data_IF_043999391354
#
_entry.id   IF_043999391354
#
_cell.length_a   1.000
_cell.length_b   1.000
_cell.length_c   1.000
_cell.angle_alpha   90.00
_cell.angle_beta   90.00
_cell.angle_gamma   90.00
#
_symmetry.space_group_name_H-M   'P 1'
#
loop_
_entity.id
_entity.type
_entity.pdbx_description
1 polymer ?
#
# COMPACT_ATOMS: atom_id res chain seq x y z
N UNK A 1 2.49 -16.81 15.78
CA UNK A 1 2.20 -16.77 14.69
C UNK A 1 2.19 -17.62 13.67
N UNK A 2 0.54 -17.89 13.00
CA UNK A 2 0.32 -19.40 12.46
C UNK A 2 1.26 -19.51 11.31
N UNK A 3 1.84 -18.86 11.24
CA UNK A 3 3.19 -19.23 9.62
C UNK A 3 4.59 -19.50 9.61
N UNK A 4 4.41 -19.25 11.39
CA UNK A 4 5.93 -19.82 11.99
C UNK A 4 6.91 -21.03 11.82
N UNK A 5 6.23 -22.05 11.50
CA UNK A 5 6.41 -23.40 11.31
C UNK A 5 6.75 -23.40 9.48
N UNK A 6 6.31 -22.51 8.76
CA UNK A 6 6.41 -22.53 7.31
C UNK A 6 7.90 -22.01 6.78
N UNK A 7 8.49 -22.47 5.74
CA UNK A 7 9.67 -21.46 5.36
C UNK A 7 9.20 -20.65 4.06
N UNK A 8 8.18 -21.04 4.06
CA UNK A 8 7.89 -20.02 2.49
C UNK A 8 6.27 -18.79 2.34
N UNK A 9 5.92 -19.29 3.87
CA UNK A 9 4.11 -18.28 4.01
C UNK A 9 5.11 -17.45 4.93
N UNK A 10 4.93 -15.95 4.89
CA UNK A 10 5.34 -14.80 5.66
C UNK A 10 3.67 -14.06 6.14
N UNK A 11 3.23 -14.06 7.19
CA UNK A 11 2.12 -13.31 7.32
C UNK A 11 3.02 -12.11 7.54
N UNK A 12 1.75 -10.67 7.11
CA UNK A 12 1.69 -9.72 6.66
C UNK A 12 0.80 -8.81 7.47
N UNK A 13 1.69 -7.63 8.47
CA UNK A 13 0.36 -7.12 9.04
C UNK A 13 -0.22 -6.05 8.12
N UNK A 14 -1.82 -6.08 8.46
CA UNK A 14 -2.42 -5.44 7.53
C UNK A 14 -3.13 -4.07 8.08
N UNK A 15 -3.61 -2.91 7.27
CA UNK A 15 -5.16 -2.63 7.71
C UNK A 15 -5.80 -1.73 6.26
N UNK A 16 -6.06 -2.77 5.60
CA UNK A 16 -6.70 -2.47 4.47
C UNK A 16 -7.74 -1.44 4.58
N UNK A 17 -7.68 -0.04 3.33
CA UNK A 17 -8.66 1.21 3.17
C UNK A 17 -9.52 0.58 3.30
N UNK A 18 -10.20 -0.35 2.71
CA UNK A 18 -11.85 -0.39 2.92
C UNK A 18 -12.62 -0.95 4.50
N UNK A 19 -11.84 -1.15 5.31
CA UNK A 19 -11.84 -1.28 6.90
C UNK A 19 -11.93 -0.24 7.78
N UNK A 20 -10.51 0.61 7.15
CA UNK A 20 -10.34 1.84 8.13
C UNK A 20 -11.82 2.93 8.41
N UNK A 21 -12.76 2.96 7.87
CA UNK A 21 -14.08 3.82 8.29
C UNK A 21 -14.73 2.78 9.80
N UNK A 22 -14.83 1.87 9.82
CA UNK A 22 -14.76 0.78 11.11
C UNK A 22 -13.96 0.81 12.01
N UNK A 23 -12.56 0.46 11.55
CA UNK A 23 -11.51 -0.21 12.07
C UNK A 23 -10.28 0.40 12.47
N UNK A 24 -10.44 2.27 12.06
CA UNK A 24 -9.30 2.80 12.12
C UNK A 24 -8.69 2.66 13.88
N UNK A 25 -9.54 2.40 14.36
CA UNK A 25 -9.08 2.80 15.94
C UNK A 25 -8.12 1.58 16.24
N UNK A 26 -7.93 0.67 15.63
CA UNK A 26 -7.18 -0.74 16.30
C UNK A 26 -5.76 -0.24 15.31
N UNK A 27 -5.05 0.93 15.03
CA UNK A 27 -3.47 1.50 14.73
C UNK A 27 -3.39 1.48 15.53
N UNK A 28 -3.32 1.82 16.54
CA UNK A 28 -2.84 1.91 18.09
C UNK A 28 -2.17 0.07 18.63
N UNK A 29 -2.93 -0.81 18.04
CA UNK A 29 -2.53 -2.00 18.14
C UNK A 29 -1.57 -2.61 16.68
N UNK A 30 -2.01 -2.48 15.25
CA UNK A 30 -1.05 -2.32 14.57
C UNK A 30 0.65 -1.44 15.11
N UNK A 31 0.38 -1.04 15.47
CA UNK A 31 1.30 0.27 15.67
C UNK A 31 2.63 -1.05 16.88
N UNK A 32 2.00 -1.47 17.58
CA UNK A 32 2.56 -2.38 18.43
C UNK A 32 2.90 -3.65 17.71
N UNK A 33 2.31 -3.77 16.92
CA UNK A 33 2.75 -5.40 16.08
C UNK A 33 3.63 -5.75 15.16
N UNK A 34 3.95 -4.07 14.86
CA UNK A 34 5.01 -3.71 13.45
C UNK A 34 6.01 -4.30 13.71
N UNK A 35 6.67 -4.55 15.04
CA UNK A 35 8.30 -5.41 15.07
C UNK A 35 8.20 -6.84 14.96
N UNK A 36 6.99 -7.41 15.17
CA UNK A 36 6.97 -8.94 14.71
C UNK A 36 6.90 -9.08 13.21
N UNK A 37 7.26 -8.81 12.61
CA UNK A 37 6.91 -8.76 10.67
C UNK A 37 7.59 -7.59 10.16
N UNK A 38 8.49 -8.20 8.75
CA UNK A 38 9.22 -7.30 7.87
C UNK A 38 8.04 -6.96 7.03
N UNK A 39 6.81 -7.49 6.86
CA UNK A 39 6.35 -7.61 5.77
C UNK A 39 4.82 -6.38 6.17
N UNK A 40 4.37 -6.06 5.55
CA UNK A 40 3.19 -4.96 5.95
C UNK A 40 2.49 -5.51 4.66
N UNK A 41 1.12 -5.64 4.67
CA UNK A 41 0.28 -5.87 3.73
C UNK A 41 -1.44 -6.01 4.58
N UNK A 42 -2.46 -6.02 3.43
CA UNK A 42 -2.75 -5.10 2.58
C UNK A 42 -2.88 -3.27 3.12
N UNK A 43 -2.27 -2.30 3.02
CA UNK A 43 -2.37 -0.93 3.56
C UNK A 43 -2.61 -0.20 2.07
N UNK A 44 -2.81 1.08 2.25
CA UNK A 44 -2.98 2.04 1.20
C UNK A 44 -4.22 2.89 1.11
N UNK A 45 -4.59 3.42 0.06
CA UNK A 45 -5.90 4.17 -0.03
C UNK A 45 -6.75 3.80 -0.81
N UNK A 46 -8.01 3.73 -1.07
CA UNK A 46 -9.30 3.12 -1.63
C UNK A 46 -9.87 4.76 -2.28
N UNK A 47 -10.08 5.67 -3.72
CA UNK A 47 -10.59 6.68 -4.02
C UNK A 47 -11.64 6.05 -4.82
N UNK A 48 -12.17 4.67 -4.74
CA UNK A 48 -13.57 4.47 -5.65
C UNK A 48 -14.37 5.07 -4.40
N UNK A 49 -15.61 4.88 -5.50
CA UNK A 49 -17.03 5.68 -4.58
C UNK A 49 -17.93 5.17 -3.75
N UNK A 50 -17.46 3.99 -3.59
CA UNK A 50 -17.63 3.27 -2.32
C UNK A 50 -17.28 4.13 -0.90
N UNK A 51 -15.90 3.95 -0.93
CA UNK A 51 -15.32 4.57 0.68
C UNK A 51 -14.51 5.51 0.38
N UNK A 52 -14.79 6.55 -0.78
CA UNK A 52 -14.20 7.46 -1.10
C UNK A 52 -14.62 8.72 0.58
N UNK A 53 -15.91 8.51 0.94
CA UNK A 53 -16.26 9.22 2.29
C UNK A 53 -15.49 8.78 3.18
N UNK A 54 -14.60 7.83 3.29
CA UNK A 54 -13.54 7.49 4.35
C UNK A 54 -12.02 7.94 4.06
N UNK A 55 -11.80 8.67 2.45
CA UNK A 55 -10.62 8.43 2.05
C UNK A 55 -9.86 9.78 2.80
N UNK A 56 -10.29 10.72 3.67
CA UNK A 56 -9.35 11.34 4.82
C UNK A 56 -8.87 10.29 5.91
N UNK A 57 -9.91 9.29 6.47
CA UNK A 57 -9.43 9.19 7.20
C UNK A 57 -8.36 7.62 6.95
N UNK A 58 -8.69 7.64 5.78
CA UNK A 58 -7.18 5.80 5.31
C UNK A 58 -6.05 7.41 4.79
N UNK A 59 -6.50 8.39 4.56
CA UNK A 59 -5.02 8.87 4.71
C UNK A 59 -4.56 9.16 5.91
N UNK A 60 -4.71 9.30 7.14
CA UNK A 60 -4.61 9.75 8.19
C UNK A 60 -4.01 8.24 8.82
N UNK A 61 -4.54 7.28 8.79
CA UNK A 61 -4.22 5.56 9.14
C UNK A 61 -2.77 5.35 8.25
N UNK A 62 -3.03 5.65 6.50
CA UNK A 62 -2.01 5.43 5.82
C UNK A 62 -0.65 5.93 6.41
N UNK A 63 -0.79 7.44 6.47
CA UNK A 63 0.18 8.26 6.96
C UNK A 63 1.34 7.83 8.49
N UNK A 64 -0.08 6.94 9.14
CA UNK A 64 0.67 6.53 10.38
C UNK A 64 1.93 5.34 10.34
N UNK A 65 1.14 4.62 9.45
CA UNK A 65 1.75 3.29 8.77
C UNK A 65 3.35 3.64 7.94
N UNK A 66 3.21 4.47 7.57
CA UNK A 66 4.28 4.91 6.85
C UNK A 66 5.49 5.75 7.44
N UNK A 67 4.90 6.61 8.62
CA UNK A 67 5.83 7.21 9.16
C UNK A 67 6.74 5.59 10.20
N UNK A 68 5.63 4.76 10.88
CA UNK A 68 6.40 3.89 11.77
C UNK A 68 7.14 2.97 10.69
N UNK A 69 6.99 2.61 9.68
CA UNK A 69 7.73 1.89 8.84
C UNK A 69 8.71 2.67 8.65
N UNK A 70 9.02 3.96 7.82
CA UNK A 70 10.18 4.82 7.92
C UNK A 70 11.31 4.71 9.28
N UNK A 71 10.45 4.51 10.44
CA UNK A 71 11.24 4.66 11.57
C UNK A 71 11.65 3.58 11.72
N UNK A 72 11.08 2.67 11.86
CA UNK A 72 11.38 0.90 12.08
C UNK A 72 12.50 0.26 11.35
N UNK A 73 12.50 1.12 9.61
CA UNK A 73 13.44 0.47 8.66
C UNK A 73 12.93 -0.77 8.23
N UNK A 74 13.42 -1.82 7.00
CA UNK A 74 13.67 -2.57 6.30
C UNK A 74 12.06 -3.23 5.94
N UNK A 75 10.73 -2.57 6.04
CA UNK A 75 9.90 -2.97 5.74
C UNK A 75 9.58 -3.01 4.52
N UNK A 76 8.61 -3.58 3.88
CA UNK A 76 8.25 -4.22 2.89
C UNK A 76 6.75 -4.16 2.67
N UNK A 77 6.12 -3.02 2.21
CA UNK A 77 4.67 -2.59 1.88
C UNK A 77 3.83 -3.43 0.84
N UNK A 78 3.12 -4.04 0.79
CA UNK A 78 2.07 -4.11 -0.60
C UNK A 78 0.95 -3.02 -0.28
N UNK A 79 0.86 -2.50 -1.28
CA UNK A 79 0.59 -0.95 -1.33
C UNK A 79 -1.16 -0.96 -2.01
N UNK A 80 -2.17 -0.93 -1.70
CA UNK A 80 -3.61 -0.64 -2.40
C UNK A 80 -3.51 1.06 -2.90
N UNK A 81 -3.59 1.15 -4.00
CA UNK A 81 -3.90 2.37 -4.67
C UNK A 81 -4.91 2.76 -5.64
N UNK A 82 -6.27 1.90 -5.62
CA UNK A 82 -7.43 2.26 -6.33
C UNK A 82 -7.78 3.48 -6.64
N UNK A 83 -7.89 4.52 -7.81
CA UNK A 83 -7.87 5.41 -7.93
C UNK A 83 -7.10 6.91 -7.38
N UNK A 84 -5.71 6.28 -6.29
CA UNK A 84 -5.46 7.14 -5.27
C UNK A 84 -3.59 6.98 -5.46
N UNK A 85 -3.24 6.90 -6.77
CA UNK A 85 -1.88 6.65 -7.06
C UNK A 85 -0.76 7.71 -6.72
N UNK A 86 -1.77 8.82 -7.08
CA UNK A 86 -0.56 9.81 -7.19
C UNK A 86 -0.54 10.28 -5.45
N UNK A 87 -1.45 10.50 -5.34
CA UNK A 87 -1.87 10.51 -3.77
C UNK A 87 -1.08 9.67 -2.65
N UNK A 88 -1.04 8.72 -2.89
CA UNK A 88 -0.21 7.81 -2.56
C UNK A 88 1.43 7.96 -2.62
N UNK A 89 1.58 8.15 -3.96
CA UNK A 89 3.24 8.62 -4.04
C UNK A 89 3.81 9.87 -3.59
N UNK A 90 2.96 10.97 -3.11
CA UNK A 90 3.32 11.92 -2.26
C UNK A 90 3.30 11.96 -0.88
N UNK A 91 2.06 10.91 -0.55
CA UNK A 91 2.35 10.12 0.76
C UNK A 91 3.48 9.35 1.23
N UNK A 92 3.85 8.96 0.15
CA UNK A 92 5.83 7.88 0.62
C UNK A 92 6.39 8.91 0.52
N UNK A 93 6.51 9.88 -0.67
CA UNK A 93 7.76 10.94 -0.58
C UNK A 93 7.64 11.64 0.61
N UNK A 94 6.99 12.20 1.22
CA UNK A 94 6.53 12.80 2.32
C UNK A 94 7.09 12.31 3.43
N UNK A 95 6.43 11.08 3.85
CA UNK A 95 6.87 10.44 4.89
C UNK A 95 8.20 9.01 5.14
N UNK A 96 8.82 8.92 3.90
CA UNK A 96 9.78 7.94 3.89
C UNK A 96 10.57 8.66 3.00
N UNK A 97 11.19 10.22 3.35
CA UNK A 97 12.39 10.30 2.39
C UNK A 97 13.63 9.49 1.82
N UNK A 98 14.04 8.93 3.19
CA UNK A 98 15.26 7.97 3.07
C UNK A 98 15.59 6.68 2.53
N UNK A 99 13.85 6.39 2.04
CA UNK A 99 14.11 4.99 1.57
C UNK A 99 14.53 4.05 2.05
N UNK A 100 14.01 4.11 3.55
CA UNK A 100 14.36 2.87 4.68
C UNK A 100 12.83 2.08 4.74
N UNK A 101 11.89 2.01 3.59
CA UNK A 101 10.95 1.14 3.17
C UNK A 101 10.99 0.71 1.78
N UNK A 102 10.35 -0.12 1.69
CA UNK A 102 10.02 -0.89 0.18
C UNK A 102 9.01 -0.97 -0.25
N UNK A 103 8.60 -0.33 -1.27
CA UNK A 103 6.95 -0.36 -2.04
C UNK A 103 6.61 -1.09 -2.97
N UNK A 104 5.29 -2.23 -3.04
CA UNK A 104 5.11 -2.99 -4.10
C UNK A 104 3.46 -2.13 -4.51
N UNK A 105 3.86 -1.51 -5.61
CA UNK A 105 2.05 -1.42 -5.62
C UNK A 105 1.32 -3.02 -6.20
N UNK A 106 0.15 -3.01 -5.40
CA UNK A 106 -0.53 -4.21 -5.63
C UNK A 106 -1.85 -3.76 -6.97
N UNK A 107 -1.88 -4.47 -8.39
CA UNK A 107 -2.75 -4.05 -8.96
C UNK A 107 -2.85 -2.84 -9.42
N UNK A 108 -1.31 -2.30 -9.57
CA UNK A 108 -1.72 -1.01 -10.41
C UNK A 108 -2.11 -0.12 -11.44
N UNK A 109 -3.17 0.49 -11.18
CA UNK A 109 -4.65 1.31 -11.84
C UNK A 109 -4.11 2.61 -12.02
N UNK A 110 -3.01 3.09 -11.59
CA UNK A 110 -2.66 5.01 -11.93
C UNK A 110 -2.12 5.14 -13.63
N UNK A 111 -1.71 6.25 -13.68
CA UNK A 111 -1.08 6.49 -15.00
C UNK A 111 0.38 6.34 -15.24
N UNK A 112 0.58 5.93 -16.61
CA UNK A 112 1.96 6.15 -16.98
C UNK A 112 2.84 6.81 -16.42
N UNK A 113 2.48 8.22 -16.15
CA UNK A 113 2.85 9.26 -15.14
C UNK A 113 3.49 8.89 -14.07
N UNK A 114 2.58 8.25 -13.26
CA UNK A 114 2.42 7.56 -12.01
C UNK A 114 3.59 6.77 -11.80
N UNK A 115 3.39 5.63 -12.86
CA UNK A 115 3.87 4.38 -12.96
C UNK A 115 5.58 4.48 -12.50
N UNK A 116 5.75 5.93 -13.88
CA UNK A 116 7.13 6.24 -14.44
C UNK A 116 7.71 6.62 -13.00
N UNK A 117 7.25 7.94 -12.06
CA UNK A 117 7.58 8.73 -10.83
C UNK A 117 7.67 7.15 -9.76
N UNK A 118 6.75 6.43 -9.71
CA UNK A 118 6.82 4.94 -8.55
C UNK A 118 8.43 4.04 -8.81
N UNK A 119 8.48 4.30 -10.36
CA UNK A 119 9.65 3.47 -10.86
C UNK A 119 10.87 4.36 -10.18
N UNK A 120 11.17 5.41 -10.26
CA UNK A 120 12.03 6.51 -10.35
C UNK A 120 12.42 6.89 -8.71
N UNK A 121 11.36 6.34 -7.99
CA UNK A 121 11.17 6.46 -6.44
C UNK A 121 11.39 4.88 -6.02
N UNK A 122 12.21 4.10 -6.87
CA UNK A 122 12.64 2.45 -6.71
C UNK A 122 11.10 1.64 -6.39
N UNK A 123 10.23 1.92 -6.54
CA UNK A 123 8.87 0.80 -5.89
C UNK A 123 8.73 -0.07 -7.27
N UNK A 124 8.37 -0.89 -6.49
CA UNK A 124 8.05 -2.21 -7.31
C UNK A 124 6.41 -2.15 -7.91
N UNK A 125 6.01 -3.14 -8.87
CA UNK A 125 4.87 -3.38 -8.65
C UNK A 125 4.08 -5.28 -8.61
N UNK A 126 3.16 -5.91 -8.42
CA UNK A 126 2.63 -7.07 -8.27
C UNK A 126 1.85 -6.89 -9.41
N UNK A 127 2.46 -7.82 -10.37
CA UNK A 127 1.39 -7.74 -11.91
C UNK A 127 0.76 -9.33 -11.66
N UNK A 128 -0.66 -9.41 -11.85
CA UNK A 128 -1.18 -10.33 -11.54
C UNK A 128 -1.55 -10.80 -13.69
N UNK A 129 -2.47 -11.94 -13.34
CA UNK A 129 -2.94 -12.46 -14.81
C UNK A 129 -4.08 -11.59 -15.66
N UNK A 130 -4.61 -10.77 -14.83
CA UNK A 130 -5.55 -9.85 -15.38
C UNK A 130 -5.15 -8.94 -15.89
N UNK A 131 -3.71 -8.82 -15.92
CA UNK A 131 -3.29 -7.04 -16.34
C UNK A 131 -2.87 -7.23 -17.60
N UNK A 132 -4.17 -6.56 -18.53
CA UNK A 132 -4.18 -6.45 -19.89
C UNK A 132 -3.30 -5.40 -20.38
N UNK A 133 -2.40 -5.72 -21.70
CA UNK A 133 -1.96 -4.87 -22.85
C UNK A 133 -3.05 -3.96 -23.30
N UNK A 134 -3.36 -2.86 -22.49
CA UNK A 134 -3.62 -1.25 -23.55
C UNK A 134 -2.20 -1.10 -24.03
N UNK A 135 -2.40 -1.30 -25.58
CA UNK A 135 -1.22 -0.55 -26.26
C UNK A 135 -1.96 0.90 -26.18
N UNK A 136 -1.22 2.34 -25.57
CA UNK A 136 -1.64 3.65 -25.63
C UNK A 136 -2.32 4.39 -25.03
N UNK A 137 -3.02 4.09 -24.27
CA UNK A 137 -4.04 4.62 -22.98
C UNK A 137 -4.28 3.94 -21.98
N UNK A 138 -4.00 4.29 -20.54
CA UNK A 138 -4.19 4.14 -18.96
C UNK A 138 -4.27 2.06 -19.04
N UNK A 139 -3.69 2.08 -17.82
CA UNK A 139 -3.59 0.98 -16.71
C UNK A 139 -5.31 0.23 -16.45
N UNK A 140 -5.71 -0.22 -17.20
CA UNK A 140 -7.62 -0.70 -16.94
C UNK A 140 -7.43 -1.48 -15.67
N UNK A 141 -8.38 -1.02 -14.72
CA UNK A 141 -8.58 -2.31 -13.62
C UNK A 141 -9.07 -3.39 -14.79
N UNK A 142 -8.93 -4.94 -14.39
CA UNK A 142 -9.51 -5.94 -15.08
C UNK A 142 -10.70 -6.24 -14.20
N UNK A 143 -11.83 -6.86 -14.57
CA UNK A 143 -12.97 -7.33 -14.13
C UNK A 143 -13.12 -6.85 -12.49
N UNK A 144 -14.42 -6.15 -12.32
CA UNK A 144 -15.60 -6.09 -11.60
C UNK A 144 -16.31 -7.15 -11.53
#
# INVERSE_FOLDING_TARGET
MLASSTKYVGAALGMHPQLVAERWREIDLWERLLGETRYVSEVGLDAGPRYFSSLARQTDVFRRILRCCAHAGGKSLSIHGVRAATKVLDLIEEEVPDGRAKFVFHWFTGSAADARRAADLGCYFSINRCYRRTVGRRWSPPCR
#
